data_IF_806887629691
#
_entry.id   IF_806887629691
#
_cell.length_a   1.000
_cell.length_b   1.000
_cell.length_c   1.000
_cell.angle_alpha   90.00
_cell.angle_beta   90.00
_cell.angle_gamma   90.00
#
_symmetry.space_group_name_H-M   'P 1'
#
loop_
_entity.id
_entity.type
_entity.pdbx_description
1 polymer ?
#
# COMPACT_ATOMS: atom_id res chain seq x y z
N UNK A 1 45.59 -16.12 5.39
CA UNK A 1 45.55 -15.56 6.39
C UNK A 1 44.23 -15.10 5.80
N UNK A 2 42.93 -16.08 6.77
CA UNK A 2 41.41 -15.55 6.46
C UNK A 2 41.10 -15.80 4.96
N UNK A 3 40.58 -16.50 5.17
CA UNK A 3 39.58 -17.53 4.02
C UNK A 3 38.05 -16.55 4.86
N UNK A 4 37.41 -15.93 4.19
CA UNK A 4 35.83 -15.79 4.66
C UNK A 4 34.96 -16.74 3.53
N UNK A 5 34.81 -17.72 4.18
CA UNK A 5 33.24 -18.84 3.29
C UNK A 5 32.24 -17.95 3.49
N UNK A 6 32.13 -17.72 2.19
CA UNK A 6 30.43 -16.88 1.95
C UNK A 6 29.67 -18.40 1.88
N UNK A 7 29.24 -18.79 3.07
CA UNK A 7 28.49 -20.62 3.04
C UNK A 7 26.86 -19.39 2.35
N UNK A 8 26.87 -19.42 0.97
CA UNK A 8 25.60 -19.78 0.26
C UNK A 8 25.00 -20.67 1.04
N UNK A 9 23.84 -20.17 1.71
CA UNK A 9 22.23 -21.66 1.78
C UNK A 9 21.73 -21.41 0.77
N UNK A 10 22.01 -21.90 -0.13
CA UNK A 10 21.15 -22.26 -1.42
C UNK A 10 19.61 -22.89 -1.10
N UNK A 11 18.81 -21.95 -0.57
CA UNK A 11 17.20 -22.60 -0.56
C UNK A 11 16.86 -22.80 -1.48
N UNK A 12 16.38 -23.74 -1.71
CA UNK A 12 15.48 -24.34 -2.85
C UNK A 12 14.26 -23.65 -3.04
N UNK A 13 14.43 -22.36 -3.95
CA UNK A 13 12.79 -21.45 -4.46
C UNK A 13 12.41 -23.03 -5.00
N UNK A 14 10.99 -23.88 -4.11
CA UNK A 14 10.14 -24.81 -5.00
C UNK A 14 9.01 -24.74 -3.87
N UNK A 15 7.98 -23.58 -4.25
CA UNK A 15 6.65 -23.55 -4.56
C UNK A 15 6.12 -22.03 -4.43
N UNK A 16 6.11 -21.71 -5.32
CA UNK A 16 4.49 -20.71 -6.11
C UNK A 16 4.82 -20.55 -7.63
N UNK A 17 4.33 -21.75 -7.95
CA UNK A 17 3.58 -21.26 -9.39
C UNK A 17 2.01 -20.79 -9.11
N UNK A 18 2.52 -19.45 -9.24
CA UNK A 18 1.18 -18.49 -9.09
C UNK A 18 1.13 -18.03 -11.20
N UNK A 19 0.02 -18.16 -11.38
CA UNK A 19 -0.44 -17.87 -12.35
C UNK A 19 0.13 -16.84 -13.40
N UNK A 20 0.56 -17.42 -14.92
CA UNK A 20 0.96 -16.59 -15.58
C UNK A 20 -0.35 -15.57 -15.70
N UNK A 21 -0.34 -14.07 -14.92
CA UNK A 21 -1.30 -13.56 -14.96
C UNK A 21 -1.28 -12.49 -16.03
N UNK A 22 -1.67 -12.50 -17.35
CA UNK A 22 -1.58 -11.67 -18.16
C UNK A 22 -2.03 -10.64 -17.48
N UNK A 23 -0.80 -9.24 -17.92
CA UNK A 23 -1.33 -7.92 -17.24
C UNK A 23 -2.80 -7.18 -18.08
N UNK A 24 -3.26 -7.54 -16.92
CA UNK A 24 -4.72 -6.98 -16.61
C UNK A 24 -4.42 -5.63 -17.33
N UNK A 25 -5.57 -5.13 -18.34
CA UNK A 25 -5.19 -3.62 -18.78
C UNK A 25 -6.55 -3.03 -17.60
N UNK A 26 -5.90 -2.16 -16.78
CA UNK A 26 -6.77 -2.00 -15.53
C UNK A 26 -7.47 -0.45 -16.50
N UNK A 27 -8.60 -0.11 -15.87
CA UNK A 27 -9.15 0.90 -16.49
C UNK A 27 -9.17 2.22 -15.61
N UNK A 28 -8.48 3.40 -16.53
CA UNK A 28 -8.35 4.91 -15.49
C UNK A 28 -9.25 5.37 -14.95
N UNK A 29 -9.25 6.10 -13.88
CA UNK A 29 -10.39 7.22 -13.13
C UNK A 29 -11.37 7.53 -13.70
N UNK A 30 -12.32 7.10 -13.27
CA UNK A 30 -13.51 7.96 -13.70
C UNK A 30 -14.68 7.93 -12.68
N UNK A 31 -14.40 8.91 -12.14
CA UNK A 31 -15.68 9.39 -10.88
C UNK A 31 -17.33 9.37 -11.54
N UNK A 32 -17.09 9.15 -12.43
CA UNK A 32 -18.84 9.61 -13.06
C UNK A 32 -19.36 7.70 -13.14
N UNK A 33 -18.31 6.76 -13.25
CA UNK A 33 -18.86 5.67 -13.20
C UNK A 33 -19.08 5.06 -11.76
N UNK A 34 -20.58 4.45 -11.21
CA UNK A 34 -20.94 3.90 -10.07
C UNK A 34 -20.00 2.97 -9.42
N UNK A 35 -18.99 2.30 -10.74
CA UNK A 35 -18.62 0.65 -10.27
C UNK A 35 -17.12 1.25 -9.57
N UNK A 36 -16.58 2.33 -10.67
CA UNK A 36 -15.44 3.09 -10.05
C UNK A 36 -15.23 3.29 -8.52
N UNK A 37 -16.78 4.16 -8.53
CA UNK A 37 -16.24 4.53 -7.26
C UNK A 37 -16.58 3.28 -6.07
N UNK A 38 -17.96 2.30 -6.48
CA UNK A 38 -17.66 1.36 -5.32
C UNK A 38 -16.67 0.46 -5.36
N UNK A 39 -15.74 0.35 -5.93
CA UNK A 39 -14.33 -0.32 -6.28
C UNK A 39 -13.83 0.29 -5.44
N UNK A 40 -13.35 1.83 -5.37
CA UNK A 40 -12.44 2.96 -4.74
C UNK A 40 -12.70 2.57 -3.37
N UNK A 41 -13.67 2.36 -2.81
CA UNK A 41 -14.23 2.47 -1.56
C UNK A 41 -14.23 0.91 -0.77
N UNK A 42 -14.04 0.00 -1.74
CA UNK A 42 -13.67 -1.21 -0.82
C UNK A 42 -11.95 -1.34 -1.22
N UNK A 43 -11.58 -0.79 -2.22
CA UNK A 43 -10.10 -0.52 -2.34
C UNK A 43 -9.69 0.23 -0.88
N UNK A 44 -10.25 1.25 -0.57
CA UNK A 44 -9.91 2.35 0.70
C UNK A 44 -10.09 1.55 1.62
N UNK A 45 -10.95 0.92 1.97
CA UNK A 45 -11.28 -0.03 3.08
C UNK A 45 -10.05 -0.68 2.97
N UNK A 46 -10.03 -1.92 2.69
CA UNK A 46 -8.96 -3.03 2.31
C UNK A 46 -7.33 -2.40 2.50
N UNK A 47 -7.13 -0.95 2.22
CA UNK A 47 -6.04 -0.42 2.44
C UNK A 47 -6.07 0.33 3.94
N UNK A 48 -6.47 0.57 4.06
CA UNK A 48 -6.88 1.63 5.65
C UNK A 48 -6.86 0.48 6.87
N UNK A 49 -7.51 -0.39 6.32
CA UNK A 49 -7.60 -1.81 7.57
C UNK A 49 -6.26 -2.64 7.47
N UNK A 50 -5.92 -2.50 6.26
CA UNK A 50 -4.24 -3.70 6.40
C UNK A 50 -3.23 -2.63 6.60
N UNK A 51 -3.58 -1.22 7.05
CA UNK A 51 -2.53 -0.40 6.51
C UNK A 51 -1.45 0.25 5.42
N UNK A 52 -1.93 -0.45 4.34
CA UNK A 52 -1.45 -0.36 3.46
C UNK A 52 -0.76 -2.15 2.64
N UNK A 53 -1.21 -2.86 3.53
CA UNK A 53 -0.08 -3.91 3.46
C UNK A 53 -0.91 -4.84 2.63
N UNK A 54 -1.66 -5.59 2.85
CA UNK A 54 -2.87 -6.19 2.43
C UNK A 54 -3.41 -5.65 1.61
N UNK A 55 -3.99 -5.91 -0.27
CA UNK A 55 -5.13 -5.54 -0.97
C UNK A 55 -5.17 -6.51 -2.40
N UNK A 56 -6.47 -7.17 -2.00
CA UNK A 56 -6.74 -8.00 -3.21
C UNK A 56 -6.66 -7.78 -4.28
N UNK A 57 -5.74 -7.64 -5.20
CA UNK A 57 -5.49 -6.92 -6.32
C UNK A 57 -6.36 -7.27 -7.78
N UNK A 58 -6.52 -8.51 -7.79
CA UNK A 58 -7.47 -9.43 -8.26
C UNK A 58 -9.57 -8.87 -8.30
N UNK A 59 -9.69 -8.00 -7.01
CA UNK A 59 -10.95 -8.05 -7.35
C UNK A 59 -11.10 -6.44 -8.07
N UNK A 60 -10.00 -5.76 -8.56
CA UNK A 60 -10.12 -4.54 -8.88
C UNK A 60 -9.80 -4.42 -10.80
N UNK A 61 -10.78 -3.73 -10.96
CA UNK A 61 -10.72 -3.49 -12.81
C UNK A 61 -10.25 -2.13 -12.88
N UNK A 62 -10.11 -1.23 -11.96
CA UNK A 62 -9.77 0.13 -11.84
C UNK A 62 -7.79 -0.19 -11.40
N UNK A 63 -7.63 1.41 -12.46
CA UNK A 63 -6.10 1.87 -11.25
C UNK A 63 -6.54 2.71 -10.23
N UNK A 64 -5.68 2.02 -9.07
CA UNK A 64 -5.41 3.35 -8.05
C UNK A 64 -4.28 3.88 -7.57
N UNK A 65 -3.81 4.73 -7.08
CA UNK A 65 -2.86 6.00 -6.36
C UNK A 65 -1.75 4.79 -5.96
N UNK A 66 -2.46 3.70 -5.28
CA UNK A 66 -1.11 2.38 -4.54
C UNK A 66 -1.60 1.55 -5.77
N UNK A 67 -0.47 0.60 -6.07
CA UNK A 67 -0.42 -0.38 -7.11
C UNK A 67 0.50 -1.37 -6.33
N UNK A 68 0.08 -2.59 -6.78
CA UNK A 68 1.33 -4.30 -6.78
C UNK A 68 2.22 -3.37 -7.01
N UNK A 69 3.22 -3.52 -6.15
CA UNK A 69 4.71 -3.90 -6.89
C UNK A 69 4.90 -5.39 -7.06
N UNK A 70 4.04 -6.42 -6.83
CA UNK A 70 4.29 -7.58 -7.55
C UNK A 70 3.76 -7.83 -8.70
N UNK A 71 3.44 -7.12 -9.26
CA UNK A 71 2.81 -7.02 -10.61
C UNK A 71 2.42 -5.53 -11.32
N UNK A 72 3.65 -4.61 -10.98
CA UNK A 72 3.52 -3.21 -11.61
C UNK A 72 3.32 -3.00 -12.89
N UNK A 73 2.88 -1.40 -13.40
CA UNK A 73 2.24 -1.27 -14.60
C UNK A 73 3.22 -1.64 -15.79
N UNK A 74 3.41 -1.87 -16.94
CA UNK A 74 3.76 -1.71 -17.83
C UNK A 74 5.22 -0.54 -18.02
N UNK A 75 6.09 -0.43 -17.94
CA UNK A 75 7.20 0.41 -18.49
C UNK A 75 7.30 0.88 -16.71
N UNK A 76 7.38 0.39 -15.89
CA UNK A 76 7.67 0.58 -14.48
C UNK A 76 9.09 0.49 -14.43
N UNK A 77 9.63 -0.78 -14.56
CA UNK A 77 11.19 -0.65 -14.62
C UNK A 77 11.34 -1.60 -15.87
N UNK A 78 12.28 -1.35 -17.10
CA UNK A 78 12.80 -1.93 -18.23
C UNK A 78 14.16 -3.13 -17.97
N UNK A 79 14.79 -2.28 -16.73
CA UNK A 79 16.23 -3.38 -16.56
C UNK A 79 15.88 -4.30 -15.42
N UNK A 80 15.08 -4.93 -14.91
CA UNK A 80 14.81 -5.42 -13.28
C UNK A 80 13.05 -6.16 -13.43
N UNK A 81 13.35 -7.15 -13.09
CA UNK A 81 12.37 -7.70 -13.00
C UNK A 81 11.24 -7.14 -11.65
N UNK A 82 9.89 -7.15 -11.64
CA UNK A 82 9.21 -6.64 -10.49
C UNK A 82 9.74 -8.31 -9.17
N UNK A 83 9.52 -8.77 -9.24
CA UNK A 83 10.60 -10.08 -8.59
C UNK A 83 11.59 -9.63 -7.74
N UNK A 84 13.02 -9.24 -8.62
CA UNK A 84 13.95 -8.83 -8.36
C UNK A 84 14.10 -7.08 -7.60
N UNK A 85 13.11 -6.56 -8.11
CA UNK A 85 12.83 -5.01 -7.36
C UNK A 85 12.27 -5.12 -5.87
N UNK A 86 11.57 -6.31 -5.76
CA UNK A 86 10.75 -6.88 -4.77
C UNK A 86 11.83 -7.29 -3.16
N UNK A 87 13.18 -8.17 -4.18
CA UNK A 87 13.35 -9.07 -3.39
C UNK A 87 14.49 -7.89 -2.45
N UNK A 88 15.22 -6.92 -3.66
CA UNK A 88 16.08 -6.24 -2.66
C UNK A 88 15.21 -4.92 -2.11
N UNK A 89 14.58 -4.59 -2.33
CA UNK A 89 13.76 -3.22 -1.66
C UNK A 89 13.31 -4.16 -0.10
N UNK A 90 12.98 -5.10 0.21
CA UNK A 90 12.77 -6.31 1.32
C UNK A 90 14.32 -6.46 1.86
N UNK A 91 15.06 -6.76 0.96
CA UNK A 91 16.87 -6.95 1.84
C UNK A 91 17.04 -5.34 2.43
N UNK A 92 16.69 -4.74 1.65
CA UNK A 92 17.55 -3.27 2.29
C UNK A 92 16.42 -2.95 3.18
N UNK A 93 15.38 -2.95 3.55
CA UNK A 93 13.75 -2.94 4.79
C UNK A 93 14.80 -3.48 5.79
N UNK A 94 15.49 -5.38 5.73
CA UNK A 94 16.00 -5.88 6.84
C UNK A 94 17.22 -5.10 7.11
N UNK A 95 18.16 -4.94 6.20
CA UNK A 95 19.58 -4.62 6.34
C UNK A 95 19.28 -3.12 7.44
N UNK A 96 18.49 -2.30 7.23
CA UNK A 96 18.51 -1.30 7.90
C UNK A 96 17.65 -1.11 9.13
N UNK A 97 16.61 -2.49 9.61
CA UNK A 97 16.30 -3.00 10.72
C UNK A 97 17.19 -3.60 11.58
N UNK A 98 18.00 -4.61 10.91
CA UNK A 98 19.59 -4.92 11.61
C UNK A 98 20.12 -4.18 11.88
N UNK A 99 20.53 -3.22 10.99
CA UNK A 99 21.68 -1.97 11.49
C UNK A 99 21.12 -1.03 12.85
N UNK A 100 19.88 -1.08 12.53
CA UNK A 100 19.38 -0.46 13.57
C UNK A 100 18.89 -0.75 15.22
N UNK A 101 18.54 -1.89 15.17
CA UNK A 101 18.18 -2.56 16.03
C UNK A 101 19.35 -4.02 16.69
N UNK A 102 20.19 -3.99 15.98
CA UNK A 102 21.21 -4.58 16.22
C UNK A 102 20.89 -6.67 16.10
N UNK A 103 19.18 -6.54 15.53
CA UNK A 103 18.76 -7.89 14.88
C UNK A 103 19.71 -8.69 13.98
N UNK A 104 19.31 -9.95 13.99
CA UNK A 104 19.80 -10.95 12.58
C UNK A 104 18.85 -11.28 11.77
N UNK A 105 17.66 -10.67 10.87
CA UNK A 105 16.70 -11.29 10.53
C UNK A 105 17.37 -11.59 8.97
N UNK A 106 17.24 -12.36 8.83
CA UNK A 106 17.22 -12.77 7.38
C UNK A 106 15.67 -13.79 6.55
N UNK A 107 15.62 -12.91 5.30
CA UNK A 107 14.47 -13.19 4.21
C UNK A 107 14.17 -14.36 3.94
N UNK A 108 13.37 -14.96 4.43
CA UNK A 108 12.78 -16.19 3.65
C UNK A 108 11.82 -16.32 2.55
N UNK A 109 11.05 -16.14 2.37
CA UNK A 109 9.95 -15.45 1.70
C UNK A 109 9.35 -14.55 1.32
N UNK A 110 9.10 -14.21 0.24
CA UNK A 110 7.78 -12.86 0.15
C UNK A 110 6.70 -13.23 0.17
N UNK A 111 5.81 -12.22 0.28
CA UNK A 111 4.59 -12.28 0.34
C UNK A 111 3.41 -11.37 -0.24
N UNK A 112 3.35 -10.47 0.10
CA UNK A 112 2.74 -9.59 -1.09
C UNK A 112 3.65 -7.89 -0.55
N UNK A 113 4.09 -6.99 -1.95
CA UNK A 113 4.49 -5.87 -2.06
C UNK A 113 3.26 -4.72 -2.69
N UNK A 114 3.31 -4.00 -2.21
CA UNK A 114 2.40 -2.72 -2.90
C UNK A 114 3.29 -1.46 -2.90
N UNK A 115 3.05 -0.28 -3.75
CA UNK A 115 3.57 0.84 -3.85
C UNK A 115 2.60 2.16 -3.67
N UNK A 116 3.52 3.08 -3.75
CA UNK A 116 2.48 4.32 -4.42
C UNK A 116 4.00 5.46 -4.34
N UNK A 117 3.92 6.46 -5.61
CA UNK A 117 4.80 7.74 -5.80
C UNK A 117 4.33 8.58 -4.84
N UNK A 118 5.38 9.76 -3.58
CA UNK A 118 4.69 10.44 -2.87
C UNK A 118 6.75 10.87 -3.24
N UNK A 119 7.22 12.08 -4.18
CA UNK A 119 8.04 12.54 -4.53
C UNK A 119 9.22 11.32 -4.07
N UNK A 120 9.19 10.33 -4.41
CA UNK A 120 10.19 9.26 -4.54
C UNK A 120 8.95 7.52 -4.22
N UNK A 121 9.74 6.35 -4.22
CA UNK A 121 8.64 5.31 -3.69
C UNK A 121 8.14 5.05 -2.67
N UNK A 122 7.01 5.04 -2.23
CA UNK A 122 6.79 4.66 -0.63
C UNK A 122 6.52 2.98 -1.15
N UNK A 123 6.94 1.95 -0.32
CA UNK A 123 6.87 0.79 -0.56
C UNK A 123 6.21 -0.13 0.91
N UNK A 124 4.84 -0.97 0.83
CA UNK A 124 4.59 -1.76 1.87
C UNK A 124 5.10 -2.89 1.93
N UNK A 125 5.56 -3.64 2.81
CA UNK A 125 6.23 -4.94 2.30
C UNK A 125 5.75 -6.10 3.13
N UNK A 126 5.16 -6.93 2.90
CA UNK A 126 4.95 -7.93 3.65
C UNK A 126 6.00 -9.58 3.42
N UNK A 127 6.38 -10.20 4.53
CA UNK A 127 7.64 -10.89 4.08
C UNK A 127 7.83 -11.54 5.50
N UNK A 128 8.07 -13.19 5.01
CA UNK A 128 8.75 -13.78 6.18
C UNK A 128 9.90 -13.68 6.33
N UNK A 129 10.55 -13.79 7.78
CA UNK A 129 11.98 -13.88 8.11
C UNK A 129 12.17 -14.65 9.14
N UNK A 130 13.26 -14.94 9.32
CA UNK A 130 13.75 -15.84 10.58
C UNK A 130 14.67 -14.87 11.41
N UNK A 131 14.88 -14.51 12.58
CA UNK A 131 15.73 -14.09 13.74
C UNK A 131 16.50 -15.04 14.02
N UNK A 132 17.82 -15.14 13.20
CA UNK A 132 18.52 -16.13 13.50
C UNK A 132 19.59 -15.29 15.10
N UNK A 133 18.99 -14.41 15.73
CA UNK A 133 19.73 -13.90 17.06
C UNK A 133 18.96 -14.67 18.50
N UNK A 134 18.03 -15.25 17.92
CA UNK A 134 17.30 -15.97 18.79
C UNK A 134 17.64 -17.28 19.46
N UNK A 135 18.23 -17.47 20.58
CA UNK A 135 18.73 -18.64 21.53
C UNK A 135 17.81 -19.85 21.43
N UNK A 136 16.83 -19.95 20.89
CA UNK A 136 15.36 -20.74 20.32
C UNK A 136 15.65 -21.71 18.82
N UNK A 137 15.40 -22.84 18.40
CA UNK A 137 14.95 -23.01 17.01
C UNK A 137 14.67 -21.75 16.51
N UNK A 138 15.26 -21.57 14.92
CA UNK A 138 14.87 -20.40 14.15
C UNK A 138 13.36 -20.66 13.68
N UNK A 139 12.50 -19.69 14.00
CA UNK A 139 11.24 -19.67 13.70
C UNK A 139 11.25 -18.80 12.74
N UNK A 140 10.40 -18.68 11.41
CA UNK A 140 9.51 -17.66 10.71
C UNK A 140 8.50 -17.04 11.05
N UNK A 141 8.42 -15.76 10.80
CA UNK A 141 7.33 -15.14 11.68
C UNK A 141 7.40 -14.07 10.32
N UNK A 142 5.99 -13.36 10.44
CA UNK A 142 5.70 -12.56 9.15
C UNK A 142 6.02 -11.41 9.65
N UNK A 143 6.77 -10.72 8.32
CA UNK A 143 7.22 -8.97 8.71
C UNK A 143 6.33 -8.40 8.50
N UNK A 144 5.96 -6.83 8.57
CA UNK A 144 5.53 -5.63 7.95
C UNK A 144 6.53 -4.57 7.88
N UNK A 145 7.23 -4.18 6.82
CA UNK A 145 7.86 -3.16 6.46
C UNK A 145 7.58 -1.65 5.68
N UNK A 146 7.43 -0.54 5.99
CA UNK A 146 7.55 0.53 5.38
C UNK A 146 8.46 1.36 4.96
N UNK A 147 9.14 1.45 3.76
CA UNK A 147 10.02 2.39 3.16
C UNK A 147 9.91 3.08 2.51
N UNK A 148 10.38 4.55 2.64
CA UNK A 148 10.27 5.02 1.20
C UNK A 148 11.86 4.90 0.29
N UNK A 149 11.90 5.48 -0.38
CA UNK A 149 12.99 5.80 -1.45
C UNK A 149 12.84 6.71 -2.74
N UNK A 150 14.49 7.18 -2.86
CA UNK A 150 14.36 8.04 -3.59
C UNK A 150 15.79 8.39 -3.74
N UNK A 151 16.05 7.83 -5.45
CA UNK A 151 17.77 7.34 -5.73
C UNK A 151 18.41 6.55 -4.77
N UNK A 152 19.21 7.16 -4.20
CA UNK A 152 20.12 6.61 -3.48
C UNK A 152 19.84 6.30 -1.82
N UNK A 153 18.60 7.51 -1.74
CA UNK A 153 18.21 8.24 -0.08
C UNK A 153 16.95 7.05 -0.13
N UNK A 154 16.70 6.50 1.08
CA UNK A 154 15.90 5.47 1.48
C UNK A 154 15.83 6.22 3.03
N UNK A 155 14.43 5.69 3.67
CA UNK A 155 13.85 5.55 5.21
C UNK A 155 13.24 4.71 5.17
N UNK A 156 13.48 3.99 6.60
CA UNK A 156 12.49 3.05 7.14
C UNK A 156 11.72 3.79 8.15
N UNK A 157 10.36 3.60 7.68
CA UNK A 157 9.82 4.23 8.66
C UNK A 157 8.94 3.08 9.08
N UNK A 158 8.23 2.07 8.98
CA UNK A 158 7.93 1.22 9.84
C UNK A 158 8.31 -0.20 9.96
N UNK A 159 8.40 -1.04 10.93
CA UNK A 159 9.30 -2.60 10.56
C UNK A 159 8.74 -3.00 12.35
N UNK A 160 7.53 -4.24 11.69
CA UNK A 160 7.29 -4.64 13.29
C UNK A 160 6.66 -5.56 12.43
N UNK A 161 6.59 -6.70 13.36
CA UNK A 161 5.79 -8.13 12.98
C UNK A 161 4.21 -8.12 12.98
N UNK A 162 3.61 -8.74 12.08
CA UNK A 162 2.43 -8.88 11.38
C UNK A 162 0.86 -8.95 12.94
N UNK A 163 0.31 -8.17 13.17
CA UNK A 163 -0.76 -8.50 13.91
C UNK A 163 -1.02 -9.75 14.20
N UNK A 164 -0.89 -10.64 15.02
CA UNK A 164 -1.43 -12.27 14.95
C UNK A 164 -2.73 -12.28 15.35
N UNK A 165 -3.57 -11.64 16.39
CA UNK A 165 -4.54 -11.05 16.77
C UNK A 165 -5.65 -10.30 15.55
N UNK A 166 -6.49 -11.57 15.52
CA UNK A 166 -7.76 -10.86 14.44
C UNK A 166 -8.62 -9.73 15.09
N UNK A 167 -8.11 -9.68 16.31
CA UNK A 167 -8.98 -8.60 17.20
C UNK A 167 -7.70 -7.60 17.04
N UNK A 168 -6.79 -7.04 16.81
CA UNK A 168 -6.31 -6.03 16.86
C UNK A 168 -6.59 -5.54 15.37
N UNK A 169 -6.27 -6.78 14.31
CA UNK A 169 -6.85 -6.04 12.90
C UNK A 169 -8.28 -5.74 12.78
N UNK A 170 -8.97 -6.29 13.62
CA UNK A 170 -10.12 -6.16 13.76
C UNK A 170 -10.98 -4.35 14.74
N UNK A 171 -10.08 -4.26 15.41
CA UNK A 171 -9.86 -2.92 16.49
C UNK A 171 -9.58 -1.98 15.23
N UNK A 172 -9.15 -1.84 14.06
CA UNK A 172 -9.05 -0.70 13.20
C UNK A 172 -9.86 -0.10 12.41
N UNK A 173 -10.31 1.03 13.52
CA UNK A 173 -11.57 1.58 12.58
C UNK A 173 -12.01 2.46 11.10
N UNK A 174 -11.60 1.93 10.60
CA UNK A 174 -11.96 2.62 8.81
C UNK A 174 -12.83 3.70 8.91
N UNK A 175 -12.37 4.98 8.81
CA UNK A 175 -14.11 6.19 8.71
C UNK A 175 -13.78 6.49 7.08
N UNK A 176 -14.86 6.72 7.23
CA UNK A 176 -14.51 7.03 5.16
C UNK A 176 -13.97 7.93 4.60
N UNK A 177 -13.73 7.76 3.28
CA UNK A 177 -12.76 8.75 2.60
C UNK A 177 -13.38 10.02 2.50
N UNK A 178 -12.70 11.18 2.13
CA UNK A 178 -13.44 12.59 2.40
C UNK A 178 -14.04 12.80 1.12
N UNK A 179 -14.71 13.59 0.75
CA UNK A 179 -15.75 13.46 -0.85
C UNK A 179 -14.36 14.10 -1.70
N UNK A 180 -15.02 13.26 -2.59
CA UNK A 180 -14.17 13.23 -4.13
C UNK A 180 -15.21 14.42 -4.72
N UNK A 181 -14.31 15.42 -5.58
CA UNK A 181 -15.38 16.20 -6.41
C UNK A 181 -14.87 15.37 -7.88
N UNK A 182 -16.10 15.38 -9.04
CA UNK A 182 -16.15 15.22 -10.28
C UNK A 182 -15.42 16.20 -11.30
N UNK A 183 -14.43 15.74 -12.02
CA UNK A 183 -13.55 16.96 -12.89
C UNK A 183 -14.35 17.86 -13.54
N UNK A 184 -15.45 17.43 -13.97
CA UNK A 184 -16.71 18.08 -15.11
C UNK A 184 -17.72 18.94 -14.37
N UNK A 185 -17.74 18.51 -13.01
CA UNK A 185 -18.24 19.62 -12.14
C UNK A 185 -17.86 19.96 -11.00
N UNK A 186 -17.73 21.61 -10.95
CA UNK A 186 -17.32 22.10 -9.67
C UNK A 186 -18.17 21.91 -8.38
N UNK A 187 -19.91 21.65 -9.14
CA UNK A 187 -20.43 21.17 -8.25
C UNK A 187 -21.11 19.94 -7.71
N UNK A 188 -21.24 18.83 -7.99
CA UNK A 188 -20.89 17.43 -7.46
C UNK A 188 -19.83 16.88 -7.03
N UNK A 189 -20.38 16.69 -5.73
CA UNK A 189 -19.54 15.83 -4.82
C UNK A 189 -20.02 14.44 -4.52
N UNK A 190 -19.26 13.39 -5.04
CA UNK A 190 -19.27 12.24 -4.36
C UNK A 190 -18.99 11.78 -3.04
N UNK A 191 -19.85 12.02 -1.83
CA UNK A 191 -19.73 11.91 -0.70
C UNK A 191 -19.66 10.51 -0.10
N UNK A 192 -19.54 10.10 1.12
CA UNK A 192 -19.10 8.77 1.11
C UNK A 192 -19.60 8.68 3.13
N UNK A 193 -20.52 7.85 3.11
CA UNK A 193 -20.86 7.37 4.72
C UNK A 193 -20.60 5.87 5.06
N UNK A 194 -20.84 5.31 6.24
CA UNK A 194 -20.77 4.50 6.94
C UNK A 194 -22.07 3.29 6.21
N UNK A 195 -22.25 2.40 5.66
CA UNK A 195 -23.31 1.68 5.37
C UNK A 195 -24.05 1.57 6.61
N UNK A 196 -25.20 1.93 6.35
CA UNK A 196 -26.44 1.38 7.38
C UNK A 196 -26.81 -0.21 7.32
N UNK A 197 -27.70 -0.17 8.24
CA UNK A 197 -28.68 -1.60 8.23
C UNK A 197 -29.00 -2.41 7.22
N UNK A 198 -29.63 -1.13 6.25
CA UNK A 198 -30.96 -1.54 5.30
C UNK A 198 -30.02 -1.53 3.57
N UNK A 199 -28.33 -1.20 3.73
CA UNK A 199 -27.37 -1.01 2.78
C UNK A 199 -26.67 -2.38 2.31
N UNK A 200 -26.09 -3.03 1.20
CA UNK A 200 -25.58 -4.49 1.10
C UNK A 200 -24.39 -4.33 2.05
N UNK A 201 -24.61 -5.32 3.37
CA UNK A 201 -23.52 -6.00 4.57
C UNK A 201 -22.40 -6.30 3.86
N UNK A 202 -22.11 -6.32 2.45
CA UNK A 202 -20.87 -6.75 2.28
C UNK A 202 -20.21 -5.35 2.20
N UNK A 203 -20.45 -4.16 1.84
CA UNK A 203 -19.42 -2.63 1.28
C UNK A 203 -19.53 -2.29 2.52
N UNK A 204 -18.84 -2.06 3.18
CA UNK A 204 -18.23 -1.28 4.43
C UNK A 204 -18.95 0.55 4.31
N UNK A 205 -19.03 0.79 3.22
CA UNK A 205 -19.67 2.40 2.89
C UNK A 205 -20.38 2.23 1.78
N UNK A 206 -21.09 3.68 1.94
CA UNK A 206 -22.23 3.70 0.93
C UNK A 206 -21.72 5.29 0.14
N UNK A 207 -21.77 5.61 -1.24
CA UNK A 207 -21.72 6.84 -1.78
C UNK A 207 -23.09 7.73 -2.16
N UNK A 208 -22.94 8.68 -2.31
CA UNK A 208 -23.96 9.41 -2.51
C UNK A 208 -23.48 11.03 -3.70
N UNK A 209 -24.19 10.88 -4.71
CA UNK A 209 -23.99 12.21 -5.56
C UNK A 209 -25.00 13.18 -5.12
N UNK A 210 -23.75 14.14 -4.62
CA UNK A 210 -24.56 15.35 -4.23
C UNK A 210 -24.74 16.23 -5.31
N UNK A 211 -25.37 16.29 -5.40
CA UNK A 211 -26.18 17.80 -6.58
C UNK A 211 -26.12 19.11 -5.75
N UNK A 212 -25.87 20.02 -5.66
CA UNK A 212 -25.49 21.13 -5.29
C UNK A 212 -26.83 21.45 -4.28
N UNK A 213 -26.29 21.03 -3.22
CA UNK A 213 -27.26 21.22 -1.79
C UNK A 213 -26.36 22.87 -1.21
N UNK A 214 -27.41 23.58 -1.59
CA UNK A 214 -26.91 24.99 -0.33
C UNK A 214 -26.27 25.16 0.77
N UNK A 215 -27.00 24.08 1.59
CA UNK A 215 -26.76 23.85 2.83
C UNK A 215 -25.47 23.74 3.56
N UNK A 216 -24.43 22.93 2.25
CA UNK A 216 -23.05 22.34 3.02
C UNK A 216 -22.29 23.25 2.68
N UNK A 217 -21.25 23.45 4.23
CA UNK A 217 -20.68 24.64 5.13
C UNK A 217 -19.63 25.06 3.84
N UNK A 218 -19.09 26.50 3.72
CA UNK A 218 -17.99 26.67 2.96
C UNK A 218 -16.75 26.64 3.09
N UNK A 219 -16.66 25.25 4.05
CA UNK A 219 -15.51 24.73 4.36
C UNK A 219 -15.15 24.39 3.20
N UNK A 220 -16.13 23.57 2.03
CA UNK A 220 -15.41 22.98 0.80
C UNK A 220 -15.02 23.87 0.03
N UNK A 221 -14.96 24.96 0.14
CA UNK A 221 -14.11 26.34 -1.05
C UNK A 221 -12.93 26.34 -0.27
N UNK A 222 -12.96 26.46 1.24
CA UNK A 222 -11.61 26.54 1.86
C UNK A 222 -10.98 25.32 1.31
N UNK A 223 -11.43 23.86 1.37
CA UNK A 223 -10.35 22.99 1.33
C UNK A 223 -10.11 22.99 0.10
N UNK A 224 -10.28 23.80 -1.04
CA UNK A 224 -10.08 23.87 -2.21
C UNK A 224 -8.56 24.65 -2.01
N UNK A 225 -8.34 26.05 -1.32
CA UNK A 225 -7.38 26.77 -0.91
C UNK A 225 -6.77 25.90 -0.04
N UNK A 226 -7.28 25.26 1.03
CA UNK A 226 -5.95 24.29 2.04
C UNK A 226 -5.41 23.06 1.08
N UNK A 227 -5.93 22.89 0.23
CA UNK A 227 -5.61 21.55 -0.64
C UNK A 227 -4.37 22.14 -1.51
N UNK A 228 -5.02 23.01 -2.08
CA UNK A 228 -3.50 24.03 -2.78
C UNK A 228 -2.50 24.62 -2.26
N UNK A 229 -3.01 24.71 -0.46
CA UNK A 229 -2.08 25.26 0.12
C UNK A 229 -1.11 23.93 0.51
N UNK A 230 -1.91 22.87 0.98
CA UNK A 230 -1.00 21.54 0.94
C UNK A 230 -0.26 20.78 -0.19
N UNK A 231 -0.60 20.96 -1.31
CA UNK A 231 0.23 20.66 -2.80
C UNK A 231 1.07 21.42 -3.14
N UNK A 232 0.55 22.73 -2.36
CA UNK A 232 1.88 23.85 -2.84
C UNK A 232 3.06 24.42 -1.34
N UNK A 233 2.56 23.84 -0.22
CA UNK A 233 3.48 23.32 1.20
C UNK A 233 4.10 22.38 1.34
N UNK A 234 3.45 21.40 0.13
CA UNK A 234 4.67 20.31 -0.34
C UNK A 234 5.31 20.54 -1.66
N UNK A 235 4.99 21.29 -2.33
CA UNK A 235 6.05 22.10 -3.15
C UNK A 235 7.11 23.05 -3.07
N UNK A 236 6.71 24.13 -1.45
CA UNK A 236 7.62 25.25 -0.94
C UNK A 236 8.61 25.20 0.09
N UNK A 237 8.40 24.12 1.11
CA UNK A 237 8.99 23.50 2.04
C UNK A 237 10.66 22.56 1.35
N UNK A 238 10.32 22.72 -0.02
CA UNK A 238 11.67 22.47 -0.46
C UNK A 238 12.41 23.07 -1.71
N UNK A 239 12.63 24.33 -1.00
CA UNK A 239 13.66 24.97 -1.38
C UNK A 239 15.05 25.56 -0.77
#
# INVERSE_FOLDING_TARGET
>A
MADSVLAEVNVRFEGASKSINKKRDLKSRKLEEDEYVRQYLQFYYQFQKSEGFAVDWDRFDYSFFTKSLDNPPRGFCNRRSAAEIVREVTLLAIERQNEAKGTKLVLAEHIQANYQFVSGILCWLSFWAVDMNSSSTPESKIYQAKIWQRGKEHKLLLFRLKPTDEGEIASVEVVPPPPMLCEDSDEEAVVFSRAGPEDDPRLPFVFHRTGADPRLPLLLRSVREKKKMWMYLVYINVS
#
